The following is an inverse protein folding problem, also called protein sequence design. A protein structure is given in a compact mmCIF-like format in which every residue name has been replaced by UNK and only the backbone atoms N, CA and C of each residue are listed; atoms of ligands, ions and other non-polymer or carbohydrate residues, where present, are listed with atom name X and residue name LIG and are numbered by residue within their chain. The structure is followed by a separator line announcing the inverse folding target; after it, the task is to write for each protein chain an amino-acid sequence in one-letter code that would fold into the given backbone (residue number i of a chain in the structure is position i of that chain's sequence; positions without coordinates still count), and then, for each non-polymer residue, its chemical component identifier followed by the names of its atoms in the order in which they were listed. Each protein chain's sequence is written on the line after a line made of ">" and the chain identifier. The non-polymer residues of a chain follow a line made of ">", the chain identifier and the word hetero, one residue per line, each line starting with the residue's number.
data_IF_080396795327
#
_entry.id   IF_080396795327
#
_cell.length_a   1.000
_cell.length_b   1.000
_cell.length_c   1.000
_cell.angle_alpha   90.00
_cell.angle_beta   90.00
_cell.angle_gamma   90.00
#
_symmetry.space_group_name_H-M   'P 1'
#
loop_
_entity.id
_entity.type
_entity.pdbx_description
1 polymer ?
#
# COMPACT_ATOMS: atom_id res chain seq x y z
N UNK A 1 14.23 34.73 -22.10
CA UNK A 1 14.61 34.82 -20.32
C UNK A 1 13.52 33.88 -20.05
N UNK A 2 14.20 33.76 -18.84
CA UNK A 2 12.90 32.73 -18.14
C UNK A 2 12.29 33.16 -16.97
N UNK A 3 11.17 32.87 -16.48
CA UNK A 3 10.50 33.21 -14.96
C UNK A 3 9.98 32.19 -14.12
N UNK A 4 10.80 31.66 -13.28
CA UNK A 4 10.14 30.82 -12.48
C UNK A 4 9.26 31.44 -11.19
N UNK A 5 8.55 30.45 -11.21
CA UNK A 5 7.53 31.19 -9.48
C UNK A 5 7.94 30.24 -8.45
N UNK A 6 8.61 30.44 -7.32
CA UNK A 6 9.12 30.05 -6.22
C UNK A 6 8.56 31.12 -4.89
N UNK A 7 7.74 30.34 -4.27
CA UNK A 7 8.22 31.01 -2.60
C UNK A 7 7.56 30.09 -1.83
N UNK A 8 8.63 29.52 -0.99
CA UNK A 8 8.48 29.14 0.01
C UNK A 8 8.51 30.09 1.64
N UNK A 9 7.23 29.62 2.16
CA UNK A 9 7.23 30.52 3.70
C UNK A 9 8.64 30.72 4.54
N UNK A 10 8.68 31.96 4.81
CA UNK A 10 9.26 32.40 6.01
C UNK A 10 9.70 31.63 7.40
N UNK A 11 11.10 32.06 7.77
CA UNK A 11 11.96 31.75 8.55
C UNK A 11 11.51 32.88 10.09
N UNK A 12 11.15 31.76 11.34
CA UNK A 12 11.26 32.92 12.76
C UNK A 12 12.71 32.34 13.15
N UNK A 13 13.05 33.68 13.00
CA UNK A 13 15.12 33.64 13.95
C UNK A 13 14.64 32.98 15.64
N UNK A 14 16.00 32.01 15.76
CA UNK A 14 16.42 32.63 16.82
C UNK A 14 17.90 32.30 17.38
N UNK A 15 18.46 33.69 16.87
CA UNK A 15 19.53 33.99 17.75
C UNK A 15 21.23 33.27 17.97
N UNK A 16 22.11 33.81 17.68
CA UNK A 16 23.54 33.50 17.91
C UNK A 16 24.85 32.44 18.11
N UNK A 17 25.51 32.71 17.56
CA UNK A 17 26.67 33.50 17.32
C UNK A 17 27.62 33.12 16.27
N UNK A 18 28.15 34.60 15.99
CA UNK A 18 29.39 34.51 14.98
C UNK A 18 30.36 34.17 15.52
N UNK A 19 30.97 32.16 14.09
CA UNK A 19 32.05 32.14 14.62
C UNK A 19 33.77 33.32 13.81
N UNK A 20 34.27 33.79 14.96
CA UNK A 20 35.62 34.47 14.55
C UNK A 20 36.30 33.12 14.84
N UNK A 21 37.33 33.16 13.75
CA UNK A 21 38.66 32.39 13.95
C UNK A 21 39.75 32.96 14.12
N UNK A 22 39.98 32.22 15.26
CA UNK A 22 41.24 32.49 16.50
C UNK A 22 41.54 31.18 16.76
N UNK A 23 42.95 31.07 16.68
CA UNK A 23 43.93 29.67 16.80
C UNK A 23 44.54 29.47 18.23
N UNK A 24 44.01 28.76 18.78
CA UNK A 24 45.30 27.84 19.56
C UNK A 24 44.51 27.24 21.24
N UNK A 25 45.03 25.55 21.03
CA UNK A 25 46.20 24.75 21.85
C UNK A 25 45.03 24.03 22.85
N UNK A 26 45.39 22.95 23.10
CA UNK A 26 45.28 22.22 24.47
C UNK A 26 44.42 21.96 25.67
N UNK A 27 43.73 20.94 25.54
CA UNK A 27 43.08 20.73 27.29
C UNK A 27 42.15 19.31 27.02
N UNK A 28 42.92 18.40 27.88
CA UNK A 28 41.91 17.18 27.73
C UNK A 28 41.07 16.86 28.55
N UNK A 29 39.95 16.40 28.35
CA UNK A 29 38.75 15.81 29.17
C UNK A 29 38.45 14.80 28.50
N UNK A 30 38.28 13.56 28.72
CA UNK A 30 37.93 12.16 28.01
C UNK A 30 36.60 12.67 27.93
N UNK A 31 35.48 12.82 27.50
CA UNK A 31 34.21 12.50 26.96
C UNK A 31 33.73 11.69 25.73
N UNK A 32 33.89 10.36 25.67
CA UNK A 32 33.32 9.93 24.58
C UNK A 32 32.30 10.30 24.57
N UNK A 33 32.38 10.99 22.87
CA UNK A 33 30.83 10.89 22.56
C UNK A 33 29.93 9.44 21.68
N UNK A 34 29.60 9.03 22.38
CA UNK A 34 28.86 7.90 21.97
C UNK A 34 26.99 8.73 20.95
N UNK A 35 27.98 8.69 19.79
CA UNK A 35 27.01 8.81 18.48
C UNK A 35 25.95 7.44 18.91
N UNK A 36 24.53 7.60 19.31
CA UNK A 36 23.55 6.47 19.23
C UNK A 36 23.11 6.23 17.74
N UNK A 37 23.76 5.75 17.11
CA UNK A 37 22.99 5.40 15.54
C UNK A 37 21.54 4.97 15.55
N UNK A 38 20.43 5.84 15.07
CA UNK A 38 19.86 5.86 15.40
C UNK A 38 18.66 5.18 14.04
N UNK A 39 17.84 4.19 14.66
CA UNK A 39 17.83 2.70 13.88
C UNK A 39 17.19 3.21 12.65
N UNK A 40 17.37 2.79 11.04
CA UNK A 40 16.25 3.06 10.26
C UNK A 40 15.20 2.96 10.48
N UNK A 41 14.00 3.86 9.83
CA UNK A 41 13.14 3.69 10.01
C UNK A 41 12.40 2.73 8.84
N UNK A 42 11.79 1.53 9.33
CA UNK A 42 11.39 0.69 8.45
C UNK A 42 9.85 1.36 8.10
N UNK A 43 9.42 1.88 6.61
CA UNK A 43 8.60 2.32 6.14
C UNK A 43 7.43 0.76 6.20
N UNK A 44 6.39 0.67 6.35
CA UNK A 44 5.14 -0.42 6.64
C UNK A 44 4.61 -0.25 4.65
N UNK A 45 4.99 -1.61 4.56
CA UNK A 45 4.69 -1.91 2.97
C UNK A 45 3.24 -1.48 2.68
N UNK A 46 3.02 -0.40 1.34
CA UNK A 46 1.78 -0.28 0.91
C UNK A 46 0.94 -1.99 0.98
N UNK A 47 -0.99 -1.36 0.84
CA UNK A 47 -1.93 -2.76 1.05
C UNK A 47 -2.51 -2.18 -0.12
N UNK A 48 -3.22 -3.32 -0.28
CA UNK A 48 -3.69 -3.50 -1.75
C UNK A 48 -4.78 -4.36 -1.43
N UNK A 49 -6.72 -3.44 -1.81
CA UNK A 49 -7.63 -4.09 -2.71
C UNK A 49 -7.79 -5.00 -3.44
N UNK A 50 -8.40 -6.24 -3.38
CA UNK A 50 -8.24 -7.05 -4.70
C UNK A 50 -9.93 -7.19 -4.50
N UNK A 51 -10.15 -7.09 -5.66
CA UNK A 51 -11.28 -6.24 -6.13
C UNK A 51 -11.88 -7.56 -7.19
N UNK A 52 -13.01 -7.90 -7.42
CA UNK A 52 -14.17 -8.88 -8.20
C UNK A 52 -14.92 -7.79 -8.92
N UNK A 53 -15.22 -7.79 -10.32
CA UNK A 53 -15.63 -6.65 -11.16
C UNK A 53 -17.04 -7.51 -11.23
N UNK A 54 -18.38 -7.31 -11.32
CA UNK A 54 -19.76 -7.96 -12.10
C UNK A 54 -19.47 -7.29 -13.28
N UNK A 55 -20.06 -8.79 -13.86
CA UNK A 55 -20.24 -9.24 -15.39
C UNK A 55 -21.74 -9.41 -15.74
N UNK A 56 -22.50 -9.87 -16.82
CA UNK A 56 -23.75 -10.51 -16.97
C UNK A 56 -23.55 -12.17 -17.32
N UNK A 57 -22.33 -12.92 -17.39
CA UNK A 57 -21.91 -14.24 -17.74
C UNK A 57 -21.81 -15.00 -17.17
N UNK A 58 -20.96 -14.28 -15.40
CA UNK A 58 -20.34 -15.29 -14.31
C UNK A 58 -21.68 -15.63 -13.42
N UNK A 59 -21.47 -17.00 -13.45
CA UNK A 59 -22.66 -17.58 -12.74
C UNK A 59 -22.08 -17.24 -11.28
N UNK A 60 -23.85 -16.73 -10.05
CA UNK A 60 -22.78 -16.51 -8.84
C UNK A 60 -22.59 -18.02 -8.44
N UNK A 61 -23.07 -19.16 -8.40
CA UNK A 61 -21.96 -20.43 -7.31
C UNK A 61 -20.76 -20.20 -8.17
N UNK A 62 -19.97 -20.07 -9.15
CA UNK A 62 -18.79 -19.69 -9.51
C UNK A 62 -18.27 -18.51 -8.90
N UNK A 63 -18.56 -16.98 -8.79
CA UNK A 63 -17.67 -16.22 -8.04
C UNK A 63 -18.34 -16.86 -6.30
N UNK A 64 -18.94 -17.08 -5.72
CA UNK A 64 -19.19 -17.67 -4.60
C UNK A 64 -17.78 -18.98 -4.17
N UNK A 65 -17.62 -19.68 -5.31
CA UNK A 65 -16.35 -20.66 -4.66
C UNK A 65 -15.49 -19.99 -5.43
N UNK A 66 -14.80 -19.02 -6.16
CA UNK A 66 -13.65 -18.41 -5.99
C UNK A 66 -13.64 -17.18 -4.72
N UNK A 67 -14.66 -17.14 -3.88
CA UNK A 67 -14.27 -16.39 -2.82
C UNK A 67 -14.05 -17.14 -1.45
N UNK A 68 -14.79 -18.71 -1.75
CA UNK A 68 -14.38 -19.88 -0.96
C UNK A 68 -12.85 -20.15 -1.33
N UNK A 69 -12.58 -20.90 -2.56
CA UNK A 69 -11.28 -21.12 -2.60
C UNK A 69 -10.09 -20.32 -2.21
N UNK A 70 -10.10 -18.77 -3.09
CA UNK A 70 -9.03 -18.17 -2.82
C UNK A 70 -8.83 -17.02 -2.04
N UNK A 71 -10.41 -16.71 -1.63
CA UNK A 71 -10.14 -16.04 -0.28
C UNK A 71 -10.48 -16.59 1.36
N UNK A 72 -10.25 -17.85 1.44
CA UNK A 72 -10.57 -18.31 2.18
C UNK A 72 -12.14 -18.13 3.01
N UNK A 73 -13.12 -17.62 2.66
CA UNK A 73 -14.14 -16.97 3.29
C UNK A 73 -14.97 -18.15 3.19
N UNK A 74 -16.16 -18.19 4.62
CA UNK A 74 -17.36 -19.24 4.67
C UNK A 74 -18.18 -18.82 3.52
N UNK A 75 -19.35 -19.88 3.51
CA UNK A 75 -20.23 -19.94 2.64
C UNK A 75 -20.78 -18.85 2.63
N UNK A 76 -21.39 -18.55 3.89
CA UNK A 76 -22.30 -17.24 4.56
C UNK A 76 -21.27 -15.51 3.87
N UNK A 77 -20.20 -15.82 4.06
CA UNK A 77 -19.66 -14.40 3.86
C UNK A 77 -19.18 -14.14 2.42
N UNK A 78 -19.08 -15.22 1.83
CA UNK A 78 -18.63 -15.55 0.04
C UNK A 78 -20.35 -15.18 -0.43
N UNK A 79 -21.21 -15.71 -0.01
CA UNK A 79 -22.72 -15.01 -0.72
C UNK A 79 -22.73 -13.36 -0.44
N UNK A 80 -22.46 -13.18 0.78
CA UNK A 80 -22.81 -11.78 0.86
C UNK A 80 -21.82 -10.71 -0.40
N UNK A 81 -20.78 -11.26 -0.31
CA UNK A 81 -19.38 -10.41 -0.83
C UNK A 81 -20.05 -10.34 -2.09
N UNK A 82 -20.55 -11.90 -3.20
CA UNK A 82 -21.25 -12.01 -4.15
C UNK A 82 -22.42 -11.10 -4.02
N UNK A 83 -23.31 -11.54 -3.91
CA UNK A 83 -24.20 -10.60 -3.66
C UNK A 83 -23.72 -8.84 -4.11
N UNK A 84 -22.95 -8.22 -3.12
CA UNK A 84 -22.07 -7.24 -3.35
C UNK A 84 -21.88 -6.96 -4.25
N UNK A 85 -21.18 -7.69 -5.29
CA UNK A 85 -20.30 -7.41 -6.25
C UNK A 85 -21.48 -7.41 -7.20
N UNK A 86 -22.47 -8.23 -7.40
CA UNK A 86 -23.86 -8.41 -8.38
C UNK A 86 -24.35 -6.97 -8.22
N UNK A 87 -24.71 -6.19 -7.47
CA UNK A 87 -25.77 -5.23 -7.01
C UNK A 87 -24.70 -3.87 -6.67
N UNK A 88 -23.39 -3.90 -6.63
CA UNK A 88 -22.71 -2.65 -6.92
C UNK A 88 -21.82 -2.54 -8.16
N UNK A 89 -21.63 -3.54 -8.38
CA UNK A 89 -20.66 -3.19 -10.14
C UNK A 89 -19.55 -4.09 -9.53
N UNK A 90 -19.19 -3.81 -8.14
CA UNK A 90 -17.46 -4.13 -7.62
C UNK A 90 -17.44 -4.79 -6.30
N UNK A 91 -16.91 -5.52 -5.97
CA UNK A 91 -16.52 -5.82 -4.46
C UNK A 91 -15.31 -6.28 -4.07
N UNK A 92 -15.24 -6.53 -2.34
CA UNK A 92 -13.52 -5.84 -2.18
C UNK A 92 -13.68 -7.39 -1.68
N UNK A 93 -12.60 -8.56 -1.90
CA UNK A 93 -12.32 -9.33 -1.65
C UNK A 93 -11.75 -10.07 -0.52
N UNK A 94 -10.48 -8.87 -0.21
CA UNK A 94 -9.31 -8.54 0.90
C UNK A 94 -8.68 -7.54 0.49
N UNK A 95 -7.60 -7.49 1.39
CA UNK A 95 -6.45 -6.31 1.33
C UNK A 95 -5.02 -7.39 2.01
N UNK A 96 -4.12 -6.85 0.94
CA UNK A 96 -2.93 -7.81 1.07
C UNK A 96 -1.86 -7.02 0.84
N UNK A 97 -0.44 -7.45 0.71
CA UNK A 97 0.61 -6.76 0.52
C UNK A 97 0.57 -6.82 -0.77
N UNK A 98 1.59 -6.09 -1.78
CA UNK A 98 1.43 -5.85 -3.05
C UNK A 98 1.80 -7.76 -3.59
N UNK A 99 2.30 -8.47 -3.58
CA UNK A 99 3.12 -9.47 -3.90
C UNK A 99 1.76 -10.52 -3.81
N UNK A 100 0.94 -10.86 -2.92
CA UNK A 100 0.15 -11.30 -2.36
C UNK A 100 -1.19 -11.60 -3.29
N UNK A 101 -1.69 -9.65 -3.11
CA UNK A 101 -2.52 -9.35 -4.21
C UNK A 101 -1.98 -9.64 -5.65
N UNK A 102 -1.27 -9.74 -6.15
CA UNK A 102 -0.84 -9.80 -7.63
C UNK A 102 -1.30 -11.06 -7.81
N UNK A 103 -0.54 -11.90 -7.15
CA UNK A 103 -0.71 -13.38 -7.14
C UNK A 103 -2.21 -13.82 -7.21
N UNK A 104 -2.75 -13.13 -6.37
CA UNK A 104 -4.93 -13.49 -6.41
C UNK A 104 -5.09 -13.11 -7.68
N UNK A 105 -5.18 -11.99 -7.63
CA UNK A 105 -5.53 -11.47 -9.15
C UNK A 105 -5.20 -12.38 -10.41
N UNK A 106 -4.01 -12.78 -10.02
CA UNK A 106 -3.37 -13.49 -11.09
C UNK A 106 -4.25 -15.07 -11.18
N UNK A 107 -4.18 -15.90 -9.91
CA UNK A 107 -4.54 -17.07 -9.84
C UNK A 107 -6.52 -17.24 -10.26
N UNK A 108 -7.21 -16.26 -9.70
CA UNK A 108 -8.64 -15.94 -9.78
C UNK A 108 -8.78 -15.38 -11.33
N UNK A 109 -8.23 -14.84 -12.23
CA UNK A 109 -8.64 -14.24 -13.68
C UNK A 109 -7.99 -16.00 -14.50
N UNK A 110 -7.35 -16.29 -13.79
CA UNK A 110 -6.33 -17.93 -14.74
C UNK A 110 -7.83 -18.49 -15.08
N UNK A 111 -7.87 -19.11 -13.79
CA UNK A 111 -8.98 -19.80 -13.05
C UNK A 111 -10.58 -19.63 -13.98
N UNK A 112 -10.97 -18.49 -13.93
CA UNK A 112 -11.94 -17.91 -14.55
C UNK A 112 -12.04 -18.19 -16.33
N UNK A 113 -11.29 -17.62 -16.85
CA UNK A 113 -10.74 -17.76 -17.70
C UNK A 113 -10.77 -19.86 -18.22
N UNK A 114 -9.82 -20.89 -17.37
CA UNK A 114 -9.81 -21.84 -17.58
C UNK A 114 -11.33 -22.32 -17.45
N UNK A 115 -12.28 -21.63 -17.05
CA UNK A 115 -13.79 -22.05 -16.75
C UNK A 115 -14.60 -21.23 -18.04
N UNK A 116 -14.04 -21.21 -18.58
CA UNK A 116 -15.06 -20.24 -19.45
C UNK A 116 -15.52 -19.01 -19.11
N UNK A 117 -15.33 -17.87 -18.06
CA UNK A 117 -15.97 -16.99 -17.46
C UNK A 117 -15.14 -15.80 -17.82
N UNK A 118 -16.17 -14.47 -17.97
CA UNK A 118 -14.83 -13.44 -18.26
C UNK A 118 -15.00 -12.40 -16.78
N UNK A 119 -15.20 -12.99 -15.79
CA UNK A 119 -15.03 -12.51 -14.40
C UNK A 119 -13.88 -12.06 -14.38
N UNK A 120 -13.67 -10.62 -14.03
CA UNK A 120 -12.55 -9.85 -13.71
C UNK A 120 -12.42 -9.78 -12.11
N UNK A 121 -10.70 -10.24 -12.03
CA UNK A 121 -10.29 -9.52 -10.70
C UNK A 121 -9.32 -8.74 -11.00
N UNK A 122 -9.08 -7.40 -9.40
CA UNK A 122 -8.27 -6.67 -10.00
C UNK A 122 -7.58 -6.25 -8.60
N UNK A 123 -6.81 -5.21 -8.43
CA UNK A 123 -6.43 -4.41 -7.47
C UNK A 123 -6.36 -3.29 -7.38
N UNK A 124 -6.29 -2.59 -6.64
CA UNK A 124 -5.99 -0.81 -6.39
C UNK A 124 -5.24 -0.49 -4.61
N UNK A 125 -4.48 0.60 -4.50
CA UNK A 125 -3.67 0.80 -3.35
C UNK A 125 -4.76 1.47 -2.37
N UNK A 126 -4.92 0.69 -1.20
CA UNK A 126 -6.01 0.67 -0.07
C UNK A 126 -6.00 1.49 0.69
#
# INVERSE_FOLDING_TARGET
>A
MPHRFTTAFTLYVIRGTQISLSNQEEGDDGSGLSVEEAKPAVKRPPLYKVLLVNDDYTPMEFVVHVLESFFSMSPEKATQVMLHVHTRGVGVCGVFTRDIAETKVSQVNDFSRKNHHPLLCTMEEA
#
